data_IF_131577515534
#
_entry.id   IF_131577515534
#
_cell.length_a   1.000
_cell.length_b   1.000
_cell.length_c   1.000
_cell.angle_alpha   90.00
_cell.angle_beta   90.00
_cell.angle_gamma   90.00
#
_symmetry.space_group_name_H-M   'P 1'
#
loop_
_entity.id
_entity.type
_entity.pdbx_description
1 polymer ?
#
# COMPACT_ATOMS: atom_id res chain seq x y z
N UNK A 1 20.60 7.84 12.40
CA UNK A 1 20.04 8.95 12.15
C UNK A 1 19.11 9.52 13.75
N UNK A 2 18.36 8.32 13.90
CA UNK A 2 16.90 8.67 14.48
C UNK A 2 17.56 7.93 16.31
N UNK A 3 18.17 7.47 16.50
CA UNK A 3 18.66 7.53 17.96
C UNK A 3 19.63 9.15 17.90
N UNK A 4 19.97 9.53 17.52
CA UNK A 4 20.89 10.68 17.61
C UNK A 4 20.55 11.90 17.65
N UNK A 5 19.46 11.89 16.50
CA UNK A 5 18.80 13.52 16.22
C UNK A 5 17.23 13.18 16.14
N UNK A 6 16.58 12.26 16.51
CA UNK A 6 15.50 11.89 16.64
C UNK A 6 14.39 12.01 15.28
N UNK A 7 13.46 11.20 15.33
CA UNK A 7 12.25 10.94 14.11
C UNK A 7 12.29 12.48 13.15
N UNK A 8 11.62 13.65 14.15
CA UNK A 8 11.87 14.32 12.39
C UNK A 8 12.75 15.02 12.30
N UNK A 9 14.12 14.62 12.42
CA UNK A 9 15.28 15.29 12.03
C UNK A 9 15.56 14.23 10.34
N UNK A 10 15.72 13.01 10.95
CA UNK A 10 15.18 11.89 10.32
C UNK A 10 14.75 11.70 8.56
N UNK A 11 13.43 12.22 9.13
CA UNK A 11 12.11 13.04 8.27
C UNK A 11 12.92 14.16 7.33
N UNK A 12 12.94 15.07 7.78
CA UNK A 12 13.79 16.09 7.01
C UNK A 12 15.24 15.90 6.22
N UNK A 13 15.66 15.24 6.73
CA UNK A 13 16.90 14.39 5.88
C UNK A 13 16.39 13.51 4.42
N UNK A 14 15.55 13.03 5.11
CA UNK A 14 14.84 12.04 3.91
C UNK A 14 13.57 12.92 3.06
N UNK A 15 12.95 13.77 3.54
CA UNK A 15 12.11 14.70 2.65
C UNK A 15 13.31 15.58 1.77
N UNK A 16 14.62 15.84 1.97
CA UNK A 16 15.73 16.69 1.35
C UNK A 16 16.09 16.14 0.12
N UNK A 17 16.93 14.53 0.70
CA UNK A 17 17.35 13.76 -0.19
C UNK A 17 16.38 13.03 -1.27
N UNK A 18 15.05 13.28 -1.17
CA UNK A 18 13.53 12.55 -2.13
C UNK A 18 13.81 13.65 -2.89
N UNK A 19 14.21 15.00 -3.30
CA UNK A 19 14.47 15.71 -3.81
C UNK A 19 15.25 15.84 -5.08
N UNK A 20 16.43 15.14 -4.52
CA UNK A 20 17.61 15.19 -5.11
C UNK A 20 18.36 13.60 -6.07
N UNK A 21 18.04 12.59 -5.33
CA UNK A 21 18.16 11.28 -5.41
C UNK A 21 17.32 10.22 -5.93
N UNK A 22 17.53 9.95 -7.36
CA UNK A 22 16.32 8.76 -7.53
C UNK A 22 16.37 7.43 -7.06
N UNK A 23 17.23 7.46 -6.02
CA UNK A 23 17.40 5.49 -5.58
C UNK A 23 16.57 5.99 -4.20
N UNK A 24 16.28 7.59 -3.48
CA UNK A 24 15.49 7.64 -2.38
C UNK A 24 13.67 7.90 -2.67
N UNK A 25 13.97 8.42 -3.87
CA UNK A 25 12.60 8.61 -4.45
C UNK A 25 12.14 6.64 -5.03
N UNK A 26 13.18 6.30 -5.18
CA UNK A 26 12.16 4.62 -5.27
C UNK A 26 12.07 3.33 -4.05
N UNK A 27 12.78 4.11 -3.50
CA UNK A 27 12.95 3.27 -1.96
C UNK A 27 12.71 4.03 -1.30
N UNK A 28 11.75 5.37 -1.17
CA UNK A 28 11.62 5.92 -0.16
C UNK A 28 10.29 5.46 1.00
N UNK A 29 9.35 4.69 0.39
CA UNK A 29 8.67 3.94 1.02
C UNK A 29 9.44 2.32 2.51
N UNK A 30 10.15 2.03 1.64
CA UNK A 30 11.06 1.39 2.38
C UNK A 30 11.73 1.81 3.94
N UNK A 31 12.61 3.13 3.23
CA UNK A 31 13.35 3.63 4.04
C UNK A 31 12.20 4.21 5.29
N UNK A 32 11.53 4.62 5.28
CA UNK A 32 10.37 5.14 5.80
C UNK A 32 10.01 3.92 7.51
N UNK A 33 10.14 2.78 6.82
CA UNK A 33 10.19 1.61 7.23
C UNK A 33 10.81 1.65 8.64
N UNK A 34 12.13 1.76 7.98
CA UNK A 34 13.16 2.05 8.75
C UNK A 34 13.55 2.76 9.95
N UNK A 35 12.48 4.28 9.65
CA UNK A 35 12.83 4.71 10.22
C UNK A 35 11.19 5.00 11.53
N UNK A 36 10.37 3.65 10.98
CA UNK A 36 9.51 3.79 11.97
C UNK A 36 9.90 2.30 12.83
N UNK A 37 10.42 1.50 12.65
CA UNK A 37 11.49 0.51 13.47
C UNK A 37 12.31 1.31 14.48
N UNK A 38 13.48 1.94 14.31
CA UNK A 38 13.59 2.86 14.93
C UNK A 38 13.35 3.88 16.21
N UNK A 39 12.46 3.96 15.65
CA UNK A 39 11.52 4.64 16.50
C UNK A 39 10.62 4.12 17.77
N UNK A 40 9.66 2.84 16.99
CA UNK A 40 9.29 2.19 17.86
C UNK A 40 9.96 1.37 19.26
N UNK A 41 11.24 1.17 18.72
CA UNK A 41 12.58 1.02 19.48
C UNK A 41 13.24 2.01 20.65
N UNK A 42 13.24 2.75 20.05
CA UNK A 42 13.31 4.36 20.89
C UNK A 42 12.11 4.70 22.09
N UNK A 43 11.16 4.32 21.86
CA UNK A 43 9.98 4.90 22.41
C UNK A 43 9.49 3.49 23.14
N UNK A 44 10.47 2.46 23.35
CA UNK A 44 9.80 1.42 23.79
C UNK A 44 8.97 0.22 23.47
N UNK A 45 8.06 0.38 22.15
CA UNK A 45 6.95 -0.11 21.79
C UNK A 45 5.91 0.41 21.74
N UNK A 46 5.49 1.40 22.68
CA UNK A 46 4.65 2.42 23.23
C UNK A 46 3.95 3.13 21.75
N UNK A 47 2.81 2.56 21.80
CA UNK A 47 1.85 2.78 19.92
C UNK A 47 1.98 4.02 19.95
N UNK A 48 0.75 5.17 20.91
CA UNK A 48 0.74 6.81 21.01
C UNK A 48 1.87 7.63 21.07
N UNK A 49 3.32 6.89 21.68
CA UNK A 49 4.11 7.98 21.38
C UNK A 49 4.73 7.69 20.45
N UNK A 50 4.62 6.53 19.85
CA UNK A 50 5.82 6.18 18.63
C UNK A 50 4.47 7.25 17.52
N UNK A 51 3.58 7.00 17.54
CA UNK A 51 2.27 7.21 16.44
C UNK A 51 2.62 8.91 16.28
N UNK A 52 3.10 9.35 17.43
CA UNK A 52 2.30 11.29 17.74
C UNK A 52 4.15 11.86 16.92
N UNK A 53 4.98 11.06 16.69
CA UNK A 53 6.09 11.44 15.61
C UNK A 53 6.19 10.48 14.51
N UNK A 54 5.02 10.48 14.00
CA UNK A 54 4.97 10.00 12.24
C UNK A 54 4.32 11.20 11.61
N UNK A 55 5.04 10.48 10.34
CA UNK A 55 4.94 11.64 8.54
C UNK A 55 4.51 10.37 7.96
N UNK A 56 3.37 10.91 7.23
CA UNK A 56 2.54 10.50 6.65
C UNK A 56 3.37 9.95 5.26
N UNK A 57 4.21 11.25 4.91
CA UNK A 57 5.34 11.09 3.77
C UNK A 57 6.00 9.53 3.00
N UNK A 58 5.82 9.35 1.73
CA UNK A 58 5.86 7.70 1.09
C UNK A 58 5.25 6.82 1.29
N UNK A 59 4.01 7.11 1.44
CA UNK A 59 2.62 6.31 2.19
C UNK A 59 2.48 5.85 3.30
N UNK A 60 3.09 6.24 4.45
CA UNK A 60 2.91 5.86 5.59
C UNK A 60 3.60 4.98 6.14
N UNK A 61 4.63 4.50 5.27
CA UNK A 61 5.43 3.17 5.27
C UNK A 61 6.17 3.60 6.79
N UNK A 62 6.54 4.76 7.97
CA UNK A 62 6.53 4.56 9.39
C UNK A 62 6.02 4.13 9.90
N UNK A 63 4.61 4.12 9.79
CA UNK A 63 3.70 3.53 10.63
C UNK A 63 3.93 2.09 10.35
N UNK A 64 4.00 1.22 9.52
CA UNK A 64 4.37 0.23 9.44
C UNK A 64 4.98 -0.66 9.95
N UNK A 65 6.29 0.07 9.82
CA UNK A 65 7.52 -0.29 10.35
C UNK A 65 7.59 0.22 11.95
N UNK A 66 7.33 0.62 12.50
CA UNK A 66 6.88 0.88 13.94
C UNK A 66 6.10 -0.43 14.40
N UNK A 67 4.96 -0.52 13.69
CA UNK A 67 4.29 -1.98 14.08
C UNK A 67 4.67 -3.09 14.03
N UNK A 68 5.58 -3.57 12.76
CA UNK A 68 6.92 -4.51 12.75
C UNK A 68 7.04 -4.73 14.05
N UNK A 69 8.28 -3.97 14.78
CA UNK A 69 8.34 -3.87 15.65
C UNK A 69 7.74 -3.85 17.06
N UNK A 70 6.37 -3.33 17.24
CA UNK A 70 5.13 -3.32 18.41
C UNK A 70 5.21 -4.93 17.87
N UNK A 71 4.87 -5.53 16.99
CA UNK A 71 4.40 -6.46 17.37
C UNK A 71 5.26 -7.97 17.03
N UNK A 72 6.73 -7.99 16.66
CA UNK A 72 7.53 -8.61 17.37
C UNK A 72 7.96 -8.35 18.68
N UNK A 73 7.59 -7.67 19.20
CA UNK A 73 8.27 -7.04 20.53
C UNK A 73 6.98 -7.86 21.89
N UNK A 74 5.94 -8.05 21.68
CA UNK A 74 4.79 -8.63 21.86
C UNK A 74 4.96 -10.07 21.68
N UNK A 75 5.53 -10.59 20.67
CA UNK A 75 5.93 -11.64 20.47
C UNK A 75 4.48 -13.17 20.35
N UNK A 76 5.14 -14.00 19.59
CA UNK A 76 3.71 -15.03 19.19
C UNK A 76 2.63 -15.47 20.35
N UNK A 77 3.20 -15.41 21.40
CA UNK A 77 2.83 -16.16 22.81
C UNK A 77 1.36 -15.47 22.97
N UNK A 78 1.14 -14.22 22.44
CA UNK A 78 0.29 -12.77 23.26
C UNK A 78 -0.19 -12.00 22.51
N UNK A 79 0.19 -12.04 21.11
CA UNK A 79 0.02 -11.10 20.20
C UNK A 79 -1.81 -11.58 19.94
N UNK A 80 -1.95 -12.48 19.90
CA UNK A 80 -3.50 -12.83 19.51
C UNK A 80 -4.65 -12.36 20.42
N UNK A 81 -4.16 -12.12 21.76
CA UNK A 81 -4.97 -11.75 23.15
C UNK A 81 -5.11 -10.25 23.12
N UNK A 82 -3.67 -9.82 22.73
CA UNK A 82 -3.45 -8.38 22.45
C UNK A 82 -4.08 -7.57 21.38
N UNK A 83 -4.03 -8.27 20.07
CA UNK A 83 -4.05 -7.96 18.93
C UNK A 83 -5.48 -6.85 18.71
N UNK A 84 -6.47 -6.95 19.16
CA UNK A 84 -7.43 -6.10 19.49
C UNK A 84 -7.44 -4.96 20.01
N UNK A 85 -6.25 -4.65 20.97
CA UNK A 85 -5.78 -3.54 21.86
C UNK A 85 -4.78 -2.90 21.32
N UNK A 86 -4.09 -3.11 20.64
CA UNK A 86 -3.22 -2.86 19.98
C UNK A 86 -2.91 -1.27 19.24
N UNK A 87 -4.23 -1.22 18.65
CA UNK A 87 -4.72 0.20 17.89
C UNK A 87 -5.77 0.51 18.88
N UNK A 88 -6.30 0.31 19.71
CA UNK A 88 -6.72 1.03 21.13
C UNK A 88 -7.24 2.76 20.90
N UNK A 89 -6.02 3.30 21.26
CA UNK A 89 -5.52 4.24 21.46
C UNK A 89 -5.79 5.42 19.96
N UNK A 90 -5.48 4.95 19.28
CA UNK A 90 -5.72 5.16 17.01
C UNK A 90 -6.68 5.33 17.19
N UNK A 91 -7.95 3.98 17.77
CA UNK A 91 -9.56 3.61 17.67
C UNK A 91 -10.29 4.70 18.48
N UNK A 92 -9.52 5.33 19.70
CA UNK A 92 -10.47 6.07 20.69
C UNK A 92 -9.95 7.44 20.50
N UNK A 93 -9.30 7.81 19.81
CA UNK A 93 -9.32 9.12 19.18
C UNK A 93 -9.96 9.59 18.30
N UNK A 94 -10.08 8.95 16.80
CA UNK A 94 -10.90 8.71 15.79
C UNK A 94 -10.87 7.33 15.28
N UNK A 95 -12.26 6.67 15.58
CA UNK A 95 -12.15 6.10 14.80
C UNK A 95 -12.32 5.84 13.23
N UNK A 96 -11.58 4.72 12.47
CA UNK A 96 -11.05 5.06 11.13
C UNK A 96 -10.28 6.28 10.69
N UNK A 97 -9.83 7.27 11.41
CA UNK A 97 -8.49 8.09 11.19
C UNK A 97 -7.59 6.95 10.39
N UNK A 98 -7.03 8.27 9.81
CA UNK A 98 -5.73 7.45 9.10
C UNK A 98 -4.52 6.57 10.04
N UNK A 99 -4.44 7.04 11.00
CA UNK A 99 -3.78 6.41 12.13
C UNK A 99 -4.29 5.26 12.56
N UNK A 100 -5.41 5.03 12.81
CA UNK A 100 -5.94 4.43 13.02
C UNK A 100 -6.08 2.40 11.92
N UNK A 101 -6.06 3.51 10.70
CA UNK A 101 -5.88 2.24 9.47
C UNK A 101 -4.37 2.31 9.66
N UNK A 102 -3.66 3.31 9.48
CA UNK A 102 -2.05 2.90 9.53
C UNK A 102 -2.17 1.81 10.15
N UNK A 103 -2.29 1.39 11.83
CA UNK A 103 -2.14 0.64 12.52
C UNK A 103 -3.02 -0.93 12.50
N UNK A 104 -3.97 -0.48 12.05
CA UNK A 104 -4.58 -2.04 11.36
C UNK A 104 -4.16 -2.70 10.20
N UNK A 105 -3.32 -1.57 9.39
CA UNK A 105 -2.48 -2.03 8.04
C UNK A 105 -0.93 -2.82 8.70
N UNK A 106 -0.38 -1.70 9.45
CA UNK A 106 0.96 -2.03 9.93
C UNK A 106 0.75 -3.47 11.03
N UNK A 107 -0.56 -3.87 11.67
CA UNK A 107 -0.30 -5.15 12.15
C UNK A 107 -0.22 -6.34 11.19
N UNK A 108 -0.83 -6.44 9.72
CA UNK A 108 -0.49 -7.51 8.83
C UNK A 108 0.74 -7.46 8.51
N UNK A 109 1.81 -6.03 8.40
CA UNK A 109 3.26 -6.68 7.96
C UNK A 109 4.08 -7.05 9.50
N UNK A 110 3.84 -6.96 10.53
CA UNK A 110 3.87 -7.36 11.50
C UNK A 110 3.99 -8.78 12.09
N UNK A 111 2.68 -9.45 11.68
CA UNK A 111 2.64 -10.71 11.48
C UNK A 111 3.27 -11.59 10.32
N UNK A 112 3.29 -10.98 9.57
CA UNK A 112 4.49 -11.57 8.22
C UNK A 112 5.55 -11.78 8.82
N UNK A 113 6.07 -10.78 9.48
CA UNK A 113 7.54 -10.57 10.40
C UNK A 113 7.78 -11.59 11.24
N UNK A 114 6.21 -11.83 11.77
CA UNK A 114 6.30 -12.96 13.57
C UNK A 114 6.10 -13.96 12.64
N UNK A 115 5.64 -14.53 12.16
CA UNK A 115 4.68 -15.98 11.28
C UNK A 115 5.97 -16.15 9.77
N UNK A 116 7.07 -15.23 9.71
CA UNK A 116 8.21 -15.68 9.29
C UNK A 116 7.55 -15.74 7.30
N UNK A 117 6.90 -15.10 7.43
CA UNK A 117 6.53 -14.80 5.93
C UNK A 117 5.29 -16.19 5.40
N UNK A 118 4.64 -16.70 6.31
CA UNK A 118 3.72 -17.16 6.34
C UNK A 118 2.21 -16.52 6.06
N UNK A 119 1.77 -16.19 4.75
CA UNK A 119 0.42 -15.52 4.61
C UNK A 119 -0.59 -16.27 5.42
N UNK A 120 -1.26 -17.30 5.29
CA UNK A 120 -2.54 -17.93 5.64
C UNK A 120 -2.04 -17.88 7.24
N UNK A 121 -1.36 -18.17 8.00
CA UNK A 121 -1.40 -17.88 9.46
C UNK A 121 -1.00 -16.69 9.91
N UNK A 122 -0.48 -15.37 8.67
CA UNK A 122 -0.75 -14.24 9.54
C UNK A 122 -2.13 -13.53 9.37
N UNK A 123 -2.99 -14.15 8.04
CA UNK A 123 -4.51 -14.22 7.23
C UNK A 123 -5.21 -14.39 8.74
N UNK A 124 -4.84 -15.53 9.43
CA UNK A 124 -5.69 -16.08 10.73
C UNK A 124 -5.34 -15.33 12.05
N UNK A 125 -4.35 -14.49 11.97
CA UNK A 125 -3.69 -13.58 12.96
C UNK A 125 -4.85 -12.22 12.92
N UNK A 126 -5.45 -11.36 11.52
CA UNK A 126 -5.77 -10.63 11.36
C UNK A 126 -7.31 -11.17 11.40
N UNK A 127 -8.12 -12.78 11.71
CA UNK A 127 -8.96 -12.62 11.97
C UNK A 127 -9.70 -12.50 13.04
N UNK A 128 -8.47 -12.13 14.52
CA UNK A 128 -9.10 -11.39 15.91
C UNK A 128 -9.17 -10.79 15.63
N UNK A 129 -9.30 -9.35 14.70
CA UNK A 129 -10.12 -8.13 14.88
C UNK A 129 -11.02 -8.20 15.01
N UNK A 130 -11.72 -6.98 15.91
CA UNK A 130 -12.64 -6.93 16.16
C UNK A 130 -13.60 -6.72 14.58
N UNK A 131 -13.22 -5.71 13.93
CA UNK A 131 -13.87 -4.86 12.95
C UNK A 131 -13.35 -5.59 12.07
N UNK A 132 -14.71 -5.46 10.69
CA UNK A 132 -14.44 -6.48 9.03
C UNK A 132 -13.32 -5.39 8.71
N UNK A 133 -13.33 -4.09 8.59
CA UNK A 133 -12.71 -3.52 7.74
C UNK A 133 -11.23 -3.13 8.54
N UNK A 134 -11.10 -3.50 9.90
CA UNK A 134 -9.58 -3.82 10.15
C UNK A 134 -9.03 -4.64 9.55
N UNK A 135 -9.70 -5.98 9.85
CA UNK A 135 -9.37 -7.56 9.28
C UNK A 135 -9.05 -7.00 7.42
N UNK A 136 -9.67 -6.41 6.79
CA UNK A 136 -9.36 -5.93 5.60
C UNK A 136 -7.88 -5.31 5.30
N UNK A 137 -8.07 -4.10 6.57
CA UNK A 137 -6.70 -3.39 6.62
C UNK A 137 -5.74 -4.39 6.77
N UNK A 138 -5.79 -5.14 8.02
CA UNK A 138 -4.59 -5.96 8.04
C UNK A 138 -4.05 -6.40 7.07
N UNK A 139 -5.06 -7.81 6.67
CA UNK A 139 -4.54 -8.55 5.14
C UNK A 139 -4.02 -7.80 4.01
N UNK A 140 -4.29 -6.23 4.05
CA UNK A 140 -3.56 -5.43 3.28
C UNK A 140 -1.92 -5.17 2.98
N UNK A 141 -1.88 -5.39 4.66
CA UNK A 141 -0.59 -5.23 4.74
C UNK A 141 -0.17 -6.71 4.92
N UNK A 142 -0.53 -7.84 4.80
CA UNK A 142 0.01 -8.95 4.75
C UNK A 142 0.49 -9.59 3.41
N UNK A 143 -0.32 -9.02 2.36
CA UNK A 143 -0.01 -9.23 0.79
C UNK A 143 0.84 -8.00 0.45
N UNK A 144 1.21 -6.78 1.43
CA UNK A 144 1.80 -5.98 0.91
C UNK A 144 3.20 -6.28 1.10
N UNK A 145 3.18 -6.82 2.21
CA UNK A 145 4.91 -7.68 2.76
C UNK A 145 5.19 -9.02 1.65
N UNK A 146 4.14 -9.66 1.44
CA UNK A 146 4.07 -10.78 0.66
C UNK A 146 4.62 -10.77 -0.77
N UNK A 147 4.40 -9.59 -1.66
CA UNK A 147 4.92 -9.28 -2.29
C UNK A 147 6.46 -8.45 -2.61
N UNK A 148 6.46 -7.63 -1.54
CA UNK A 148 7.75 -6.83 -1.18
C UNK A 148 8.76 -7.61 -1.17
N UNK A 149 8.66 -9.30 -0.59
CA UNK A 149 9.34 -10.01 -0.44
C UNK A 149 9.88 -10.60 -1.72
N UNK A 150 9.69 -10.92 -2.46
CA UNK A 150 9.90 -11.05 -3.97
C UNK A 150 11.16 -10.20 -4.54
N UNK A 151 11.64 -9.17 -3.79
CA UNK A 151 12.91 -8.12 -3.85
C UNK A 151 13.94 -8.96 -2.94
N UNK A 152 13.57 -9.58 -2.45
CA UNK A 152 14.31 -10.46 -1.02
C UNK A 152 14.84 -11.92 -1.45
N UNK A 153 15.67 -12.27 -1.85
CA UNK A 153 16.75 -13.65 -2.77
C UNK A 153 17.28 -14.26 -1.46
N UNK A 154 17.23 -13.68 -0.45
CA UNK A 154 17.63 -14.56 0.73
C UNK A 154 16.08 -15.42 1.30
N UNK A 155 15.07 -14.84 1.06
CA UNK A 155 13.99 -15.31 1.69
C UNK A 155 12.94 -14.85 0.80
N UNK A 156 12.53 -15.84 -0.62
CA UNK A 156 11.63 -15.35 -1.47
C UNK A 156 9.90 -15.91 -1.09
N UNK A 157 9.23 -15.65 -1.34
CA UNK A 157 7.96 -16.14 -0.99
C UNK A 157 7.31 -16.99 -1.65
N UNK A 158 7.19 -18.37 -0.67
CA UNK A 158 6.48 -19.94 -1.44
C UNK A 158 5.34 -19.08 -2.46
N UNK A 159 4.49 -17.83 -1.86
CA UNK A 159 3.09 -17.42 -2.42
C UNK A 159 3.16 -16.71 -3.62
N UNK A 160 4.44 -16.69 -3.74
CA UNK A 160 4.52 -15.95 -5.50
C UNK A 160 4.80 -17.02 -6.46
N UNK A 161 3.85 -17.66 -7.31
CA UNK A 161 4.07 -18.25 -8.33
C UNK A 161 4.08 -17.85 -9.90
N UNK A 162 5.33 -18.16 -10.76
CA UNK A 162 5.35 -17.50 -11.97
C UNK A 162 4.17 -18.24 -12.92
N UNK A 163 4.11 -19.37 -12.59
CA UNK A 163 2.39 -20.17 -13.08
C UNK A 163 1.50 -19.97 -13.02
N UNK A 164 1.19 -19.48 -11.77
CA UNK A 164 -0.04 -19.20 -11.21
C UNK A 164 -0.54 -17.44 -10.69
N UNK A 165 0.03 -16.44 -11.22
CA UNK A 165 0.85 -15.30 -11.20
C UNK A 165 -0.47 -14.74 -10.16
N UNK A 166 -1.97 -14.75 -9.85
CA UNK A 166 -2.56 -14.56 -9.29
C UNK A 166 -2.89 -15.53 -7.85
N UNK A 167 -1.76 -16.47 -7.35
CA UNK A 167 -1.98 -17.10 -5.92
C UNK A 167 -1.16 -15.59 -4.98
N UNK A 168 -1.63 -15.97 -3.97
CA UNK A 168 -2.79 -16.78 -3.08
C UNK A 168 -3.79 -16.47 -3.28
N UNK A 169 -4.26 -15.60 -4.20
CA UNK A 169 -5.86 -14.70 -4.42
C UNK A 169 -7.09 -15.61 -4.66
N UNK A 170 -6.49 -16.79 -5.84
CA UNK A 170 -7.61 -17.22 -5.60
C UNK A 170 -7.30 -18.95 -4.66
N UNK A 171 -6.70 -18.43 -3.61
CA UNK A 171 -7.48 -19.25 -2.53
C UNK A 171 -7.47 -19.32 -1.11
N UNK A 172 -7.49 -17.58 -1.07
CA UNK A 172 -8.18 -16.86 0.39
C UNK A 172 -9.35 -16.86 0.46
N UNK A 173 -10.13 -16.93 1.73
CA UNK A 173 -11.53 -16.10 2.02
C UNK A 173 -11.68 -15.17 1.05
N UNK A 174 -13.19 -15.15 0.74
CA UNK A 174 -13.33 -14.22 -0.23
C UNK A 174 -13.26 -12.84 0.91
N UNK A 175 -13.71 -12.55 1.89
CA UNK A 175 -13.31 -11.07 2.02
C UNK A 175 -12.06 -10.03 2.33
N UNK A 176 -11.15 -11.96 1.62
CA UNK A 176 -9.47 -11.20 1.58
C UNK A 176 -8.56 -10.89 0.30
N UNK A 177 -9.82 -11.71 -0.93
CA UNK A 177 -9.78 -11.06 -2.16
C UNK A 177 -9.27 -10.11 -2.75
N UNK A 178 -10.28 -8.96 -1.93
CA UNK A 178 -9.95 -7.66 -2.68
C UNK A 178 -8.42 -6.50 -2.63
N UNK A 179 -8.08 -6.69 -0.99
CA UNK A 179 -7.20 -6.23 -0.88
C UNK A 179 -5.11 -7.00 -2.03
N UNK A 180 -5.67 -8.58 -1.59
CA UNK A 180 -4.86 -9.37 -2.38
C UNK A 180 -4.43 -9.55 -3.78
N UNK A 181 -5.74 -9.15 -4.33
CA UNK A 181 -5.71 -8.99 -6.41
C UNK A 181 -5.06 -7.30 -6.23
N UNK A 182 -5.19 -6.13 -5.51
CA UNK A 182 -4.77 -5.16 -5.75
C UNK A 182 -3.41 -4.92 -5.23
N UNK A 183 -2.83 -5.84 -4.51
CA UNK A 183 -1.31 -5.83 -4.43
C UNK A 183 -0.60 -7.11 -5.27
N UNK A 184 -1.46 -8.16 -5.57
CA UNK A 184 -0.50 -9.17 -6.58
C UNK A 184 -0.36 -8.69 -8.12
N UNK A 185 -1.14 -7.71 -8.09
CA UNK A 185 -0.92 -7.09 -9.57
C UNK A 185 0.59 -6.73 -9.93
N UNK A 186 1.40 -6.55 -8.01
CA UNK A 186 2.64 -5.88 -8.84
C UNK A 186 3.95 -6.72 -9.48
N UNK A 187 3.33 -7.74 -8.62
CA UNK A 187 4.34 -9.32 -8.94
C UNK A 187 3.73 -9.70 -10.33
N UNK A 188 2.30 -9.38 -10.52
CA UNK A 188 1.93 -9.89 -11.65
C UNK A 188 2.77 -9.36 -13.25
N UNK A 189 3.08 -7.64 -12.82
CA UNK A 189 3.16 -6.56 -13.78
C UNK A 189 5.10 -7.09 -13.62
N UNK A 190 5.58 -7.65 -13.28
CA UNK A 190 6.75 -7.43 -12.71
C UNK A 190 7.19 -9.08 -13.35
N UNK A 191 6.52 -9.76 -13.06
CA UNK A 191 6.41 -11.15 -14.56
C UNK A 191 6.44 -11.31 -15.70
N UNK A 192 5.70 -10.38 -15.97
CA UNK A 192 5.00 -9.51 -17.55
C UNK A 192 6.09 -8.58 -18.18
N UNK A 193 7.26 -8.56 -17.45
CA UNK A 193 8.18 -7.41 -17.59
C UNK A 193 7.83 -6.01 -18.02
N UNK A 194 6.86 -5.99 -17.46
CA UNK A 194 6.36 -4.38 -16.91
C UNK A 194 5.26 -4.05 -18.34
N UNK A 195 4.81 -5.28 -18.84
CA UNK A 195 3.78 -5.00 -20.35
C UNK A 195 2.35 -4.99 -19.44
N UNK A 196 1.71 -3.86 -19.38
CA UNK A 196 0.78 -3.16 -18.59
C UNK A 196 -0.55 -3.96 -20.19
N UNK A 197 -0.12 -4.04 -21.14
CA UNK A 197 -1.42 -4.74 -22.06
C UNK A 197 -1.71 -6.51 -21.43
N UNK A 198 -0.32 -6.99 -21.58
CA UNK A 198 -0.36 -8.61 -20.63
C UNK A 198 -1.23 -8.67 -19.53
N UNK A 199 -1.00 -7.60 -18.53
CA UNK A 199 -1.70 -7.65 -17.38
C UNK A 199 -3.14 -7.19 -16.77
N UNK A 200 -3.61 -6.22 -18.15
CA UNK A 200 -4.99 -5.97 -18.82
C UNK A 200 -5.73 -7.41 -19.00
N UNK A 201 -5.26 -8.06 -20.00
CA UNK A 201 -5.60 -9.36 -20.53
C UNK A 201 -5.82 -10.69 -18.71
N UNK A 202 -4.68 -10.50 -18.51
CA UNK A 202 -4.57 -11.66 -17.28
C UNK A 202 -5.80 -11.00 -16.29
N UNK A 203 -5.59 -9.60 -16.02
CA UNK A 203 -6.97 -9.12 -14.90
C UNK A 203 -8.50 -9.78 -15.58
N UNK A 204 -8.79 -9.67 -16.84
CA UNK A 204 -9.28 -9.87 -17.57
C UNK A 204 -10.02 -11.35 -17.48
N UNK A 205 -9.16 -12.30 -16.81
CA UNK A 205 -9.35 -13.75 -16.79
C UNK A 205 -10.19 -13.99 -15.08
N UNK A 206 -9.49 -13.19 -14.10
CA UNK A 206 -9.95 -13.03 -12.56
C UNK A 206 -11.42 -13.19 -12.62
N UNK A 207 -12.16 -13.75 -11.46
CA UNK A 207 -13.41 -13.77 -11.27
C UNK A 207 -14.35 -12.63 -11.06
N UNK A 208 -15.77 -12.67 -11.91
CA UNK A 208 -16.04 -11.39 -12.40
C UNK A 208 -16.59 -10.34 -10.85
N UNK A 209 -16.42 -10.75 -9.57
CA UNK A 209 -16.49 -9.84 -8.32
C UNK A 209 -15.39 -9.24 -8.23
N UNK A 210 -14.20 -9.75 -8.52
CA UNK A 210 -12.99 -8.94 -7.98
C UNK A 210 -11.95 -8.68 -9.13
N UNK A 211 -12.31 -9.08 -10.64
CA UNK A 211 -11.45 -8.12 -12.14
C UNK A 211 -11.61 -6.49 -11.78
N UNK A 212 -12.86 -6.49 -11.44
CA UNK A 212 -12.57 -4.13 -11.43
C UNK A 212 -11.18 -4.56 -10.52
N UNK A 213 -10.86 -4.99 -9.14
CA UNK A 213 -10.71 -4.76 -8.25
C UNK A 213 -8.86 -5.12 -9.28
N UNK A 214 -8.44 -6.08 -10.00
CA UNK A 214 -7.31 -6.46 -10.22
C UNK A 214 -7.09 -4.83 -11.12
N UNK A 215 -8.26 -4.46 -11.77
CA UNK A 215 -8.02 -3.34 -12.58
C UNK A 215 -7.48 -2.14 -11.67
N UNK A 216 -7.81 -1.75 -10.47
CA UNK A 216 -7.84 -0.91 -9.30
C UNK A 216 -6.07 -0.65 -9.40
N UNK A 217 -6.17 -2.00 -8.97
CA UNK A 217 -4.31 -2.60 -8.68
C UNK A 217 -3.54 -2.47 -9.96
N UNK A 218 -3.64 -2.75 -10.66
CA UNK A 218 -2.93 -2.22 -12.00
C UNK A 218 -3.11 -1.02 -12.00
N UNK A 219 -3.68 0.01 -12.04
CA UNK A 219 -3.78 1.35 -12.29
C UNK A 219 -2.78 1.91 -11.18
N UNK A 220 -2.90 1.09 -9.72
CA UNK A 220 -1.44 1.93 -8.72
C UNK A 220 -0.41 1.94 -9.24
N UNK A 221 -0.01 0.29 -9.62
CA UNK A 221 1.28 -0.17 -10.58
C UNK A 221 1.59 1.23 -11.61
N UNK A 222 0.74 1.02 -12.32
CA UNK A 222 1.12 2.63 -13.51
C UNK A 222 1.64 3.63 -12.84
N UNK A 223 1.06 4.13 -11.91
CA UNK A 223 0.97 5.34 -11.29
C UNK A 223 2.41 5.32 -10.57
N UNK A 224 2.64 4.50 -9.68
CA UNK A 224 4.26 3.95 -9.12
C UNK A 224 5.20 3.99 -9.74
N UNK A 225 5.03 3.26 -10.83
CA UNK A 225 6.15 3.38 -11.93
C UNK A 225 6.22 4.60 -12.48
N UNK A 226 5.28 5.68 -12.96
CA UNK A 226 5.68 6.79 -13.53
C UNK A 226 6.17 7.77 -12.01
N UNK A 227 6.50 7.50 -11.13
CA UNK A 227 6.72 7.94 -10.15
C UNK A 227 8.44 7.86 -9.95
N UNK A 228 8.35 6.22 -9.90
CA UNK A 228 9.78 5.64 -9.83
C UNK A 228 10.58 6.04 -11.10
N UNK A 229 9.85 6.47 -12.65
CA UNK A 229 10.87 6.90 -13.21
C UNK A 229 10.73 8.35 -13.37
N UNK A 230 10.59 9.19 -12.49
CA UNK A 230 10.86 10.33 -12.31
C UNK A 230 10.20 11.39 -13.33
N UNK A 231 8.90 11.02 -13.67
CA UNK A 231 8.14 11.96 -14.68
C UNK A 231 7.00 12.28 -13.77
N UNK A 232 7.24 13.91 -13.75
CA UNK A 232 6.32 14.59 -13.38
C UNK A 232 4.77 15.69 -13.52
N UNK A 233 4.10 16.18 -13.80
CA UNK A 233 3.24 17.30 -14.17
C UNK A 233 2.80 16.16 -15.65
N UNK A 234 2.67 16.99 -16.82
CA UNK A 234 2.18 16.58 -17.78
C UNK A 234 2.63 15.17 -18.38
N UNK A 235 4.11 14.85 -18.29
CA UNK A 235 4.55 14.05 -18.82
C UNK A 235 3.93 12.56 -17.70
N UNK A 236 4.00 12.44 -16.92
CA UNK A 236 3.13 11.90 -15.59
C UNK A 236 1.93 11.42 -16.14
N UNK A 237 1.03 12.36 -16.21
CA UNK A 237 -0.47 12.21 -16.58
C UNK A 237 -0.24 11.96 -17.82
N UNK A 238 0.47 12.01 -19.11
CA UNK A 238 0.35 11.08 -20.43
C UNK A 238 0.79 9.46 -20.17
N UNK A 239 2.03 9.43 -19.33
CA UNK A 239 2.22 8.11 -19.17
C UNK A 239 1.08 7.01 -18.45
N UNK A 240 0.64 7.41 -17.53
CA UNK A 240 -0.40 7.14 -16.56
C UNK A 240 -1.42 6.62 -17.62
N UNK A 241 -2.26 8.08 -18.46
CA UNK A 241 -3.04 7.83 -19.72
C UNK A 241 -3.13 6.94 -20.67
N UNK A 242 -1.67 6.87 -21.30
CA UNK A 242 -1.08 5.86 -22.01
C UNK A 242 -1.30 4.80 -21.86
N UNK A 243 -0.88 4.12 -20.58
CA UNK A 243 -1.00 2.63 -20.02
C UNK A 243 -2.39 2.55 -19.81
N UNK A 244 -3.29 3.52 -18.81
CA UNK A 244 -4.87 2.73 -18.74
C UNK A 244 -5.46 2.50 -20.04
N UNK A 245 -5.04 3.63 -20.77
CA UNK A 245 -5.77 3.11 -22.66
C UNK A 245 -5.65 2.06 -22.85
N UNK A 246 -4.64 1.13 -22.91
CA UNK A 246 -4.50 -0.50 -22.95
C UNK A 246 -5.56 -1.04 -23.08
N UNK A 247 -6.79 -0.50 -21.81
CA UNK A 247 -7.68 -2.03 -20.81
C UNK A 247 -8.72 -1.65 -22.16
N UNK A 248 -9.57 -2.90 -21.98
CA UNK A 248 -11.08 -2.38 -22.22
C UNK A 248 -11.91 -1.05 -22.49
N UNK A 249 -12.70 -0.23 -22.98
CA UNK A 249 -13.31 0.75 -22.71
C UNK A 249 -14.07 0.66 -21.24
N UNK A 250 -15.37 0.20 -21.36
CA UNK A 250 -16.11 0.09 -20.52
C UNK A 250 -15.95 -0.17 -18.80
N UNK A 251 -15.15 -1.36 -18.64
CA UNK A 251 -14.61 -1.37 -17.19
C UNK A 251 -13.48 -1.36 -16.98
N UNK A 252 -12.27 -2.01 -17.55
CA UNK A 252 -10.53 -1.62 -17.47
C UNK A 252 -10.13 -0.61 -17.15
N UNK A 253 -10.68 0.60 -18.21
CA UNK A 253 -10.18 2.14 -17.85
C UNK A 253 -10.48 3.00 -16.83
N UNK A 254 -11.85 2.95 -16.75
CA UNK A 254 -11.93 3.63 -15.34
C UNK A 254 -11.63 3.10 -14.43
N UNK A 255 -11.09 1.41 -13.78
CA UNK A 255 -10.93 1.34 -12.73
C UNK A 255 -9.32 1.66 -12.78
N UNK A 256 -8.54 1.67 -13.82
CA UNK A 256 -7.23 1.63 -13.79
C UNK A 256 -7.00 3.30 -13.64
N UNK A 257 -7.85 4.23 -13.85
CA UNK A 257 -7.99 5.69 -13.54
C UNK A 257 -7.99 5.70 -12.16
N UNK A 258 -9.32 4.88 -11.81
CA UNK A 258 -8.93 5.22 -10.32
C UNK A 258 -8.07 4.75 -9.69
N UNK A 259 -7.92 3.38 -9.43
CA UNK A 259 -5.95 3.36 -8.91
C UNK A 259 -5.15 4.15 -8.87
N UNK A 260 -4.32 4.64 -10.16
CA UNK A 260 -4.01 5.61 -10.68
C UNK A 260 -4.24 7.07 -9.56
N UNK A 261 -4.82 7.28 -9.52
CA UNK A 261 -5.16 8.53 -8.74
C UNK A 261 -5.23 8.45 -7.31
N UNK A 262 -5.67 7.55 -6.94
CA UNK A 262 -5.43 7.04 -5.57
C UNK A 262 -3.83 6.86 -5.03
N UNK A 263 -3.48 6.24 -5.66
CA UNK A 263 -1.92 6.33 -5.95
C UNK A 263 -0.77 7.41 -6.21
N UNK A 264 -1.44 8.42 -7.22
CA UNK A 264 -0.60 9.44 -6.87
C UNK A 264 -1.10 10.08 -5.71
N UNK A 265 -2.16 10.52 -5.32
CA UNK A 265 -2.60 11.37 -3.88
C UNK A 265 -1.72 10.33 -2.66
N UNK A 266 -1.27 9.17 -2.30
CA UNK A 266 -1.07 8.37 -1.76
C UNK A 266 0.89 8.92 -2.04
N UNK A 267 1.45 8.65 -3.03
CA UNK A 267 2.70 9.34 -3.10
C UNK A 267 3.02 10.28 -2.80
N UNK A 268 2.23 11.80 -3.24
CA UNK A 268 2.50 13.04 -3.00
C UNK A 268 2.06 13.69 -1.90
N UNK A 269 1.05 12.89 -1.02
CA UNK A 269 -0.11 13.15 0.02
C UNK A 269 -0.63 14.47 -0.52
N UNK A 270 -0.86 14.58 -1.80
CA UNK A 270 -2.01 15.67 -2.33
C UNK A 270 -2.49 15.50 -3.62
N UNK A 271 -3.17 16.17 -4.09
CA UNK A 271 -4.09 15.76 -5.83
C UNK A 271 -3.89 16.39 -6.46
N UNK A 272 -2.18 17.11 -6.30
CA UNK A 272 -1.86 18.28 -7.66
C UNK A 272 -1.98 17.11 -8.76
N UNK A 273 -1.20 16.18 -8.48
CA UNK A 273 -0.77 15.39 -9.51
C UNK A 273 -2.25 14.46 -10.19
N UNK A 274 -3.23 13.94 -9.48
CA UNK A 274 -4.40 13.08 -9.60
C UNK A 274 -5.22 14.13 -10.40
N UNK A 275 -5.36 15.50 -10.21
CA UNK A 275 -5.81 16.64 -10.61
C UNK A 275 -5.34 16.48 -12.16
N UNK A 276 -4.38 16.98 -12.42
CA UNK A 276 -3.00 17.05 -13.66
C UNK A 276 -3.73 15.55 -14.25
N UNK A 277 -3.65 14.25 -14.06
CA UNK A 277 -3.84 13.56 -14.89
C UNK A 277 -5.53 13.23 -15.12
N UNK A 278 -6.54 14.03 -14.26
CA UNK A 278 -8.20 13.88 -14.36
C UNK A 278 -8.16 15.19 -15.95
N UNK A 279 -7.61 16.12 -15.72
CA UNK A 279 -7.64 17.10 -16.63
C UNK A 279 -6.78 16.65 -17.84
N UNK A 280 -6.39 15.92 -18.06
CA UNK A 280 -5.91 14.91 -19.73
C UNK A 280 -7.23 14.12 -20.22
N UNK A 281 -7.54 14.01 -19.43
CA UNK A 281 -9.01 13.02 -20.12
C UNK A 281 -10.14 13.80 -20.89
N UNK A 282 -10.13 12.85 -22.35
CA UNK A 282 -10.69 13.94 -23.35
C UNK A 282 -12.49 13.52 -22.75
N UNK A 283 -12.26 12.01 -22.03
CA UNK A 283 -14.38 12.06 -22.34
C UNK A 283 -14.38 12.80 -20.74
N UNK A 284 -15.45 13.71 -21.14
CA UNK A 284 -15.99 15.14 -20.05
C UNK A 284 -16.12 14.14 -18.91
N UNK A 285 -17.00 12.47 -19.12
CA UNK A 285 -17.80 11.99 -18.06
C UNK A 285 -16.86 10.68 -17.56
N UNK A 286 -15.68 11.02 -18.14
CA UNK A 286 -14.27 10.49 -17.11
C UNK A 286 -13.09 11.21 -16.81
N UNK A 287 -13.85 12.34 -17.17
CA UNK A 287 -13.09 13.63 -16.46
C UNK A 287 -13.67 13.98 -15.04
N UNK A 288 -14.81 13.74 -15.22
CA UNK A 288 -15.87 13.90 -13.74
C UNK A 288 -15.98 13.03 -12.93
N UNK A 289 -16.16 12.10 -13.46
CA UNK A 289 -15.42 10.49 -12.36
C UNK A 289 -14.02 11.00 -12.06
N UNK A 290 -13.15 11.21 -12.06
CA UNK A 290 -11.57 10.75 -12.10
C UNK A 290 -11.65 11.87 -11.01
N UNK A 291 -12.11 13.11 -11.33
CA UNK A 291 -12.26 14.48 -10.45
C UNK A 291 -13.31 13.68 -8.76
N UNK A 292 -14.36 13.30 -9.38
CA UNK A 292 -14.95 13.22 -7.95
C UNK A 292 -13.99 11.62 -7.22
N UNK A 293 -12.95 10.68 -7.45
CA UNK A 293 -12.93 9.83 -6.68
C UNK A 293 -11.93 10.55 -6.42
N UNK A 294 -10.85 11.58 -6.95
CA UNK A 294 -9.99 12.60 -6.30
C UNK A 294 -9.91 13.17 -4.85
N UNK A 295 -11.35 13.81 -4.81
CA UNK A 295 -12.24 14.81 -3.64
C UNK A 295 -12.57 13.85 -2.93
N UNK A 296 -13.37 12.11 -3.26
CA UNK A 296 -13.35 11.55 -2.67
C UNK A 296 -12.00 10.90 -1.38
N UNK A 297 -11.34 10.46 -2.23
CA UNK A 297 -10.15 9.65 -1.63
C UNK A 297 -9.12 11.03 -0.50
N UNK A 298 -9.21 12.39 -1.11
CA UNK A 298 -8.35 13.43 -0.14
C UNK A 298 -9.67 13.46 0.94
N UNK A 299 -10.50 13.21 0.78
CA UNK A 299 -11.36 13.53 1.91
C UNK A 299 -11.30 12.28 3.10
N UNK A 300 -11.46 11.36 2.45
CA UNK A 300 -11.10 10.28 3.23
C UNK A 300 -9.57 10.06 3.91
N UNK A 301 -8.48 10.61 3.71
CA UNK A 301 -7.07 10.23 3.99
C UNK A 301 -7.62 12.07 4.90
N UNK A 302 -8.34 12.68 4.85
CA UNK A 302 -8.24 13.30 6.26
C UNK A 302 -8.45 13.41 7.70
N UNK A 303 -9.64 12.30 7.56
CA UNK A 303 -10.24 11.98 8.83
C UNK A 303 -9.43 11.25 9.73
#
# INVERSE_FOLDING_TARGET
>A
MVYNSGVQAAFADLKDEFTKEQFVKASCHQLTHSIGRAAAELYGGDVPSTYSQGDDFCGSGYYHGAMQSVVANIGADKILDEADNICAAPREQQDQSLDHRNCAHGMGHGFMGLYGNEVFESLEACDVLSEGWEREKCSGGVFMENVIDEDNPSNPSKYLKADEPFYPCTEVKSEYKSPCYVRQTNYVLKKQGDDFAKVFELCGKVEDGFRPICYVGLGNNVATQSTKNGTTGGDQAEFIRGACMLGQETEARPKCFVGAVRQLIFNYDNDVQAKALCESLTRADWRAACLQVSEEYMAERRR
#
